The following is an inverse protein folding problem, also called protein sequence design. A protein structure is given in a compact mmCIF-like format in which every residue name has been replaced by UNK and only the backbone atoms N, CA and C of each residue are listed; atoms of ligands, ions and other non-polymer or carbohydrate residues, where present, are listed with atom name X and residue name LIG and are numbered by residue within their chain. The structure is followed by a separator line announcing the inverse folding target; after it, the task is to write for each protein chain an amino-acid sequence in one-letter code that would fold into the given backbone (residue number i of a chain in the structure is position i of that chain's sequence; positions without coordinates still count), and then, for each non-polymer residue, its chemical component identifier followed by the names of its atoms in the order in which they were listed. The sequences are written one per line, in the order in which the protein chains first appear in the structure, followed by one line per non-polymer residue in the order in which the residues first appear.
data_IF_462646985577
#
_entry.id   IF_462646985577
#
_cell.length_a   1.000
_cell.length_b   1.000
_cell.length_c   1.000
_cell.angle_alpha   90.00
_cell.angle_beta   90.00
_cell.angle_gamma   90.00
#
_symmetry.space_group_name_H-M   'P 1'
#
loop_
_entity.id
_entity.type
_entity.pdbx_description
1 polymer ?
#
# COMPACT_ATOMS: atom_id res chain seq x y z
N UNK A 1 2.47 -31.83 -6.59
CA UNK A 1 3.25 -31.15 -5.63
C UNK A 1 2.53 -29.56 -5.79
N UNK A 2 1.44 -29.32 -4.79
CA UNK A 2 0.84 -28.38 -4.60
C UNK A 2 0.75 -27.00 -5.18
N UNK A 3 0.11 -26.48 -6.21
CA UNK A 3 0.07 -24.67 -6.18
C UNK A 3 -0.56 -24.31 -5.36
N UNK A 4 -0.50 -23.60 -4.27
CA UNK A 4 -1.24 -22.62 -3.64
C UNK A 4 -1.87 -21.86 -3.94
N UNK A 5 -3.26 -21.94 -3.92
CA UNK A 5 -4.13 -20.71 -4.62
C UNK A 5 -3.84 -19.91 -3.42
N UNK A 6 -3.10 -18.48 -3.55
CA UNK A 6 -3.89 -17.23 -2.21
C UNK A 6 -4.67 -16.70 -2.45
N UNK A 7 -5.92 -17.38 -2.09
CA UNK A 7 -7.01 -16.67 -1.57
C UNK A 7 -6.68 -15.47 -0.68
N UNK A 8 -5.82 -14.74 -0.84
CA UNK A 8 -5.72 -13.29 0.11
C UNK A 8 -6.92 -12.07 0.06
N UNK A 9 -7.62 -12.77 0.88
CA UNK A 9 -8.98 -11.58 1.78
C UNK A 9 -8.22 -10.01 1.45
N UNK A 10 -7.60 -9.72 0.51
CA UNK A 10 -7.63 -8.11 0.44
C UNK A 10 -8.32 -7.26 1.46
N UNK A 11 -7.92 -6.93 2.30
CA UNK A 11 -8.44 -5.95 3.06
C UNK A 11 -8.73 -4.49 2.56
N UNK A 12 -9.77 -4.04 2.83
CA UNK A 12 -9.55 -2.94 2.01
C UNK A 12 -9.96 -1.74 3.06
N UNK A 13 -9.08 -0.41 3.48
CA UNK A 13 -8.85 0.04 4.34
C UNK A 13 -9.59 1.67 3.64
N UNK A 14 -9.68 2.70 4.20
CA UNK A 14 -9.96 3.71 3.42
C UNK A 14 -8.89 5.18 4.69
N UNK A 15 -8.73 6.11 3.49
CA UNK A 15 -7.62 6.85 3.51
C UNK A 15 -8.77 8.23 4.80
N UNK A 16 -8.09 8.43 5.85
CA UNK A 16 -8.55 9.39 6.30
C UNK A 16 -7.69 10.94 6.62
N UNK A 17 -6.44 10.73 6.31
CA UNK A 17 -5.65 12.09 6.63
C UNK A 17 -4.13 11.57 5.39
N UNK A 18 -3.66 12.51 5.07
CA UNK A 18 -2.60 13.16 3.55
C UNK A 18 -1.70 13.91 4.09
N UNK A 19 -0.75 14.33 5.14
CA UNK A 19 0.57 15.18 5.35
C UNK A 19 1.77 14.43 4.21
N UNK A 20 1.89 15.74 3.60
CA UNK A 20 3.20 15.44 2.46
C UNK A 20 3.24 14.31 2.05
N UNK A 21 4.50 13.61 2.30
CA UNK A 21 4.64 12.20 2.12
C UNK A 21 4.26 11.19 2.77
N UNK A 22 3.13 10.89 3.88
CA UNK A 22 2.56 10.45 4.79
C UNK A 22 1.14 10.28 4.65
N UNK A 23 0.38 9.45 4.57
CA UNK A 23 -1.16 9.26 4.86
C UNK A 23 -1.40 7.89 5.81
N UNK A 24 -2.22 8.25 6.08
CA UNK A 24 -3.16 7.86 7.97
C UNK A 24 -4.20 6.92 7.12
N UNK A 25 -4.39 6.28 7.01
CA UNK A 25 -5.54 4.37 6.86
C UNK A 25 -5.95 4.35 7.68
N UNK A 26 -7.27 3.95 7.52
CA UNK A 26 -8.52 3.39 8.25
C UNK A 26 -8.91 1.93 7.91
N UNK A 27 -8.58 0.96 8.81
CA UNK A 27 -8.67 -0.29 8.66
C UNK A 27 -9.70 -1.24 9.35
N UNK A 28 -10.51 -2.10 9.11
CA UNK A 28 -11.54 -3.02 10.46
C UNK A 28 -9.93 -3.36 11.33
N UNK A 29 -10.68 -3.61 12.97
CA UNK A 29 -9.72 -3.79 13.98
C UNK A 29 -8.84 -5.07 13.66
N UNK A 30 -9.95 -5.96 13.14
CA UNK A 30 -9.75 -7.45 12.93
C UNK A 30 -8.98 -7.74 12.05
N UNK A 31 -8.66 -7.13 10.80
CA UNK A 31 -7.14 -6.75 10.00
C UNK A 31 -6.54 -5.88 9.53
N UNK A 32 -6.27 -5.46 10.89
CA UNK A 32 -5.23 -4.30 10.50
C UNK A 32 -3.97 -5.01 10.04
N UNK A 33 -3.28 -4.01 8.73
CA UNK A 33 -2.17 -4.40 8.29
C UNK A 33 -0.77 -4.44 9.26
N UNK A 34 0.17 -5.37 8.84
CA UNK A 34 1.17 -5.59 10.22
C UNK A 34 2.23 -4.12 9.83
N UNK A 35 3.22 -4.22 10.63
CA UNK A 35 4.04 -2.89 9.77
C UNK A 35 4.90 -3.87 8.93
N UNK A 36 5.78 -2.87 8.16
CA UNK A 36 5.91 -3.08 6.89
C UNK A 36 5.35 -3.58 5.68
N UNK A 37 4.25 -3.88 5.66
CA UNK A 37 3.69 -4.43 4.69
C UNK A 37 2.95 -3.05 4.12
N UNK A 38 2.98 -3.66 2.55
CA UNK A 38 2.77 -2.98 1.60
C UNK A 38 1.26 -2.67 1.10
N UNK A 39 1.25 -1.15 1.46
CA UNK A 39 -0.59 -0.66 0.88
C UNK A 39 -0.56 -0.18 -0.56
N UNK A 40 -1.84 -0.40 -1.18
CA UNK A 40 -1.99 -0.40 -2.88
C UNK A 40 -3.24 1.18 -2.54
N UNK A 41 -2.98 1.77 -3.47
CA UNK A 41 -3.97 2.57 -3.82
C UNK A 41 -3.83 2.89 -5.24
N UNK A 42 -4.99 2.31 -5.65
CA UNK A 42 -5.23 2.38 -7.16
C UNK A 42 -6.68 2.99 -7.52
N UNK A 43 -6.82 4.21 -7.84
CA UNK A 43 -7.77 5.00 -8.14
C UNK A 43 -7.94 5.70 -9.51
N UNK A 44 -9.06 5.88 -10.59
CA UNK A 44 -8.86 6.67 -11.20
C UNK A 44 -10.05 7.86 -10.97
N UNK A 45 -9.39 8.96 -10.70
CA UNK A 45 -10.18 10.61 -10.31
C UNK A 45 -9.70 11.44 -11.28
N UNK A 46 -11.19 11.50 -12.34
CA UNK A 46 -11.20 12.55 -13.39
C UNK A 46 -10.29 12.34 -14.59
N UNK A 47 -9.85 11.54 -14.92
CA UNK A 47 -8.95 10.79 -15.86
C UNK A 47 -7.54 10.78 -15.23
N UNK A 48 -7.51 11.13 -14.34
CA UNK A 48 -5.58 11.03 -13.55
C UNK A 48 -5.65 9.44 -12.88
N UNK A 49 -4.61 8.76 -13.45
CA UNK A 49 -4.50 7.04 -12.79
C UNK A 49 -3.41 7.68 -11.97
N UNK A 50 -4.39 6.91 -10.08
CA UNK A 50 -3.48 7.32 -9.30
C UNK A 50 -3.03 5.61 -9.14
N UNK A 51 -1.72 5.71 -9.06
CA UNK A 51 -1.45 4.19 -8.51
C UNK A 51 -0.29 4.66 -7.48
N UNK A 52 -0.65 4.76 -6.23
CA UNK A 52 0.19 5.23 -5.57
C UNK A 52 0.59 3.78 -4.20
N UNK A 53 1.62 3.28 -4.12
CA UNK A 53 1.97 2.12 -3.06
C UNK A 53 3.17 2.96 -1.95
N UNK A 54 2.55 2.49 -0.78
CA UNK A 54 2.72 3.08 0.29
C UNK A 54 3.21 1.90 1.58
N UNK A 55 3.97 2.15 2.63
CA UNK A 55 4.90 1.30 3.47
C UNK A 55 4.10 1.75 4.86
N UNK A 56 3.44 0.57 6.15
CA UNK A 56 2.63 0.87 6.90
C UNK A 56 4.15 0.84 8.16
N UNK A 57 3.87 2.31 8.25
CA UNK A 57 5.25 2.26 9.55
C UNK A 57 5.07 2.39 10.97
N UNK A 58 3.45 2.59 11.55
CA UNK A 58 3.02 2.64 12.89
C UNK A 58 1.67 2.72 12.71
N UNK A 59 1.39 1.89 13.84
CA UNK A 59 0.06 1.86 14.44
C UNK A 59 -0.56 3.35 15.19
N UNK A 60 -1.42 3.56 14.73
CA UNK A 60 -2.10 5.08 15.37
C UNK A 60 -2.93 4.52 16.59
N UNK A 61 -3.43 3.20 16.50
CA UNK A 61 -5.26 2.47 17.56
C UNK A 61 -6.04 2.98 16.54
N UNK A 62 -7.18 2.47 17.47
CA UNK A 62 -8.46 2.52 16.97
C UNK A 62 -8.80 1.96 15.67
N UNK A 63 -7.61 1.33 14.52
CA UNK A 63 -8.06 0.84 13.22
C UNK A 63 -7.13 1.64 12.63
N UNK A 64 -6.42 2.12 13.07
CA UNK A 64 -5.42 3.57 12.22
C UNK A 64 -4.59 2.98 12.00
N UNK A 65 -3.68 3.00 10.74
CA UNK A 65 -2.42 3.44 10.39
C UNK A 65 -1.48 4.11 9.85
N UNK A 66 -0.42 4.19 10.27
CA UNK A 66 0.25 5.51 9.62
C UNK A 66 1.40 5.09 8.67
N UNK A 67 1.18 5.40 6.91
CA UNK A 67 2.08 4.70 6.56
C UNK A 67 2.82 6.05 5.22
N UNK A 68 4.16 5.43 5.40
CA UNK A 68 4.53 6.37 3.54
C UNK A 68 4.86 5.96 2.66
N UNK A 69 4.55 7.16 1.51
CA UNK A 69 3.95 6.64 0.27
C UNK A 69 5.35 7.16 -0.22
N UNK A 70 5.59 5.46 -1.02
CA UNK A 70 6.64 5.73 -2.15
C UNK A 70 6.55 6.43 -3.03
N UNK A 71 5.41 7.06 -3.85
CA UNK A 71 5.22 8.07 -4.75
C UNK A 71 4.76 9.44 -4.51
N UNK A 72 4.47 10.17 -5.14
CA UNK A 72 3.64 11.40 -5.40
C UNK A 72 2.20 11.15 -4.30
N UNK A 73 2.04 12.00 -3.69
CA UNK A 73 0.62 11.47 -3.30
C UNK A 73 -0.63 12.92 -3.72
N UNK A 74 0.29 13.48 -4.34
CA UNK A 74 -0.54 14.60 -5.25
C UNK A 74 -1.70 13.85 -6.12
N UNK A 75 -3.44 14.46 -5.94
CA UNK A 75 -4.26 14.18 -6.35
C UNK A 75 -5.10 13.05 -4.90
N UNK A 76 -4.25 12.36 -4.36
CA UNK A 76 -5.22 11.36 -3.21
C UNK A 76 -6.15 12.36 -2.37
N UNK A 77 -7.24 11.39 -1.93
CA UNK A 77 -8.17 12.27 -1.63
C UNK A 77 -8.53 11.17 -0.27
N UNK A 78 -8.90 11.98 0.27
CA UNK A 78 -9.59 11.50 1.59
C UNK A 78 -10.71 10.44 1.35
N UNK A 79 -11.34 9.24 1.90
CA UNK A 79 -12.13 8.75 1.14
C UNK A 79 -11.83 7.50 0.54
N UNK A 80 -10.73 7.42 -0.58
CA UNK A 80 -10.13 6.66 -1.70
C UNK A 80 -9.68 5.28 -0.42
N UNK A 81 -10.02 4.35 -1.30
CA UNK A 81 -9.66 2.88 -0.99
C UNK A 81 -8.11 2.85 -0.54
N UNK A 82 -7.94 2.09 0.65
CA UNK A 82 -6.46 1.41 0.16
C UNK A 82 -6.49 0.22 0.63
N UNK A 83 -6.00 -0.79 -0.19
CA UNK A 83 -5.75 -2.14 -0.55
C UNK A 83 -4.47 -3.25 -0.07
N UNK A 84 -4.57 -3.26 1.19
CA UNK A 84 -3.45 -4.32 1.93
C UNK A 84 -3.12 -5.46 0.99
N UNK A 85 -1.70 -5.14 0.51
CA UNK A 85 -1.42 -6.55 -0.26
C UNK A 85 -0.59 -7.94 0.76
N UNK A 86 -0.85 -7.71 2.52
CA UNK A 86 -0.58 -8.75 3.29
C UNK A 86 0.78 -9.06 3.56
N UNK A 87 2.00 -8.65 2.44
CA UNK A 87 3.36 -8.78 2.41
C UNK A 87 3.90 -7.37 2.75
N UNK A 88 4.69 -7.18 2.73
CA UNK A 88 5.79 -6.09 2.61
C UNK A 88 6.41 -6.14 1.15
N UNK A 89 6.66 -4.79 0.68
CA UNK A 89 7.13 -4.32 -0.73
C UNK A 89 7.94 -5.28 -1.10
N UNK A 90 7.82 -6.13 -2.36
CA UNK A 90 8.80 -7.36 -2.75
C UNK A 90 9.50 -6.88 -4.38
N UNK A 91 10.64 -7.05 -4.14
CA UNK A 91 11.91 -6.27 -5.82
C UNK A 91 11.99 -7.81 -6.28
N UNK A 92 12.02 -7.25 -7.50
CA UNK A 92 12.97 -8.70 -8.38
C UNK A 92 14.44 -8.85 -8.21
N UNK A 93 14.77 -10.25 -7.54
CA UNK A 93 16.36 -10.43 -8.03
C UNK A 93 16.63 -11.70 -8.32
N UNK A 94 18.04 -11.68 -8.70
CA UNK A 94 18.82 -12.91 -9.45
C UNK A 94 19.16 -12.47 -10.80
N UNK A 95 19.99 -13.48 -11.44
CA UNK A 95 20.97 -13.18 -12.58
C UNK A 95 19.92 -11.92 -13.65
N UNK A 96 18.81 -12.19 -13.94
CA UNK A 96 17.53 -11.30 -14.56
C UNK A 96 18.14 -9.62 -14.26
N UNK A 97 18.24 -9.31 -13.22
CA UNK A 97 18.36 -8.04 -12.80
C UNK A 97 19.67 -7.29 -13.27
N UNK A 98 20.48 -8.27 -13.87
CA UNK A 98 21.67 -7.48 -14.00
C UNK A 98 21.46 -6.69 -15.33
N UNK A 99 22.29 -5.59 -15.48
CA UNK A 99 22.57 -4.34 -16.43
C UNK A 99 21.11 -4.01 -16.63
N UNK A 100 20.04 -4.06 -15.69
CA UNK A 100 18.73 -3.49 -15.92
C UNK A 100 18.97 -2.00 -14.37
N UNK A 101 18.16 -0.85 -14.52
CA UNK A 101 18.00 0.29 -13.61
C UNK A 101 16.54 -0.44 -13.10
N UNK A 102 16.42 -0.51 -12.09
CA UNK A 102 15.03 -0.17 -10.95
C UNK A 102 14.91 1.30 -10.48
N UNK A 103 13.57 1.54 -10.03
CA UNK A 103 13.30 2.20 -9.12
C UNK A 103 13.17 1.38 -7.43
N UNK A 104 12.72 2.19 -6.77
CA UNK A 104 12.23 1.77 -5.43
C UNK A 104 10.90 0.63 -5.12
N UNK A 105 10.57 0.23 -6.27
CA UNK A 105 9.25 -0.13 -6.44
C UNK A 105 9.77 -1.49 -7.56
#
# INVERSE_FOLDING_TARGET
MATTEASTTQTVGKITQIIGSTFDAEFPEKQLPEIYNALTVKTNNKGVEINVTGEVQQHLGGGRVRCVALASTDGMVRGMDVIDTGAPVSVPVGKGTLGRVFNLL
#
